data_IF_324965975853
#
_entry.id   IF_324965975853
#
_cell.length_a   1.000
_cell.length_b   1.000
_cell.length_c   1.000
_cell.angle_alpha   90.00
_cell.angle_beta   90.00
_cell.angle_gamma   90.00
#
_symmetry.space_group_name_H-M   'P 1'
#
loop_
_entity.id
_entity.type
_entity.pdbx_description
1 polymer ?
#
# COMPACT_ATOMS: atom_id res chain seq x y z
N UNK A 1 -1.76 5.70 -25.68
CA UNK A 1 -1.37 4.38 -25.14
C UNK A 1 -0.56 4.27 -24.62
N UNK A 2 -0.05 4.01 -23.36
CA UNK A 2 1.38 3.86 -22.41
C UNK A 2 1.43 2.45 -22.32
N UNK A 3 2.25 1.60 -23.00
CA UNK A 3 2.05 -0.01 -23.01
C UNK A 3 1.93 -0.09 -20.89
N UNK A 4 0.73 -1.00 -20.58
CA UNK A 4 1.36 -1.40 -19.49
C UNK A 4 2.67 -1.80 -18.65
N UNK A 5 3.34 -0.86 -17.82
CA UNK A 5 4.93 -0.96 -17.57
C UNK A 5 4.50 -2.67 -16.90
N UNK A 6 5.77 -3.69 -16.65
CA UNK A 6 5.40 -4.58 -16.55
C UNK A 6 5.52 -4.71 -15.02
N UNK A 7 4.06 -5.47 -14.50
CA UNK A 7 4.13 -5.52 -13.08
C UNK A 7 5.43 -5.55 -12.06
N UNK A 8 5.58 -6.22 -12.17
CA UNK A 8 7.33 -6.40 -11.49
C UNK A 8 8.29 -5.26 -11.75
N UNK A 9 8.31 -4.36 -12.59
CA UNK A 9 8.98 -3.49 -13.23
C UNK A 9 8.60 -1.83 -12.32
N UNK A 10 7.35 -2.26 -11.71
CA UNK A 10 6.38 -0.89 -11.33
C UNK A 10 7.30 -0.18 -10.33
N UNK A 11 7.49 1.08 -9.76
CA UNK A 11 8.40 1.73 -8.94
C UNK A 11 8.52 1.07 -7.34
N UNK A 12 6.66 1.14 -7.37
CA UNK A 12 6.26 0.92 -5.60
C UNK A 12 6.96 -1.09 -5.15
N UNK A 13 6.81 -1.57 -6.51
CA UNK A 13 7.18 -3.13 -6.83
C UNK A 13 8.45 -3.30 -6.19
N UNK A 14 9.71 -2.76 -7.12
CA UNK A 14 10.87 -2.50 -6.50
C UNK A 14 11.41 -1.95 -5.44
N UNK A 15 10.52 -0.98 -5.05
CA UNK A 15 10.89 -0.30 -3.59
C UNK A 15 10.84 -1.64 -2.56
N UNK A 16 9.43 -2.41 -2.95
CA UNK A 16 9.30 -2.98 -1.55
C UNK A 16 9.97 -3.97 -1.55
N UNK A 17 10.27 -4.52 -2.83
CA UNK A 17 11.48 -5.91 -2.57
C UNK A 17 12.82 -4.71 -2.09
N UNK A 18 13.12 -4.46 -2.54
CA UNK A 18 14.44 -3.90 -2.36
C UNK A 18 14.65 -3.74 -0.75
N UNK A 19 13.87 -3.06 0.05
CA UNK A 19 14.16 -3.79 1.80
C UNK A 19 14.81 -4.69 2.49
N UNK A 20 15.37 -4.47 3.83
CA UNK A 20 16.12 -5.31 4.66
C UNK A 20 15.22 -5.72 6.01
N UNK A 21 14.00 -4.97 5.69
CA UNK A 21 13.35 -4.89 6.91
C UNK A 21 12.34 -6.72 7.24
N UNK A 22 12.25 -7.31 8.10
CA UNK A 22 11.86 -8.76 8.06
C UNK A 22 10.10 -8.68 7.78
N UNK A 23 9.69 -8.16 7.90
CA UNK A 23 8.20 -8.22 7.17
C UNK A 23 7.85 -7.21 6.13
N UNK A 24 7.12 -7.36 5.10
CA UNK A 24 6.15 -6.79 4.40
C UNK A 24 5.01 -6.65 4.05
N UNK A 25 4.31 -5.38 4.71
CA UNK A 25 2.84 -5.50 4.38
C UNK A 25 2.35 -4.87 3.42
N UNK A 26 1.40 -5.13 3.37
CA UNK A 26 0.84 -4.27 2.12
C UNK A 26 -1.30 -3.74 2.79
N UNK A 27 -0.88 -2.53 2.99
CA UNK A 27 -2.34 -1.94 3.44
C UNK A 27 -3.14 -1.24 2.01
N UNK A 28 -4.49 -1.83 1.64
CA UNK A 28 -5.44 -1.24 0.51
C UNK A 28 -6.97 -1.63 1.19
N UNK A 29 -7.61 -0.45 1.11
CA UNK A 29 -8.80 -0.27 1.54
C UNK A 29 -9.99 -0.40 -0.01
N UNK A 30 -9.44 -0.96 -1.19
CA UNK A 30 -9.72 -0.33 -2.09
C UNK A 30 -9.66 1.00 -2.66
N UNK A 31 -10.67 1.34 -3.64
CA UNK A 31 -10.38 2.72 -4.36
C UNK A 31 -11.81 3.00 -3.73
N UNK A 32 -12.58 2.77 -3.36
CA UNK A 32 -14.33 3.25 -2.56
C UNK A 32 -13.97 3.21 -1.57
N UNK A 33 -13.93 2.50 -0.23
CA UNK A 33 -13.50 2.21 1.27
C UNK A 33 -12.15 3.55 1.55
N UNK A 34 -11.24 3.46 0.86
CA UNK A 34 -10.38 4.32 0.91
C UNK A 34 -10.87 5.64 1.71
N UNK A 35 -11.82 6.30 0.94
CA UNK A 35 -12.46 7.67 0.87
C UNK A 35 -14.14 7.22 2.08
N UNK A 36 -14.54 6.28 1.97
CA UNK A 36 -15.80 6.12 2.78
C UNK A 36 -15.52 5.72 4.71
N UNK A 37 -14.55 5.30 5.02
CA UNK A 37 -14.19 4.76 6.09
C UNK A 37 -13.65 6.11 6.82
N UNK A 38 -13.34 7.09 6.80
CA UNK A 38 -13.54 7.88 8.09
C UNK A 38 -11.80 7.82 7.92
N UNK A 39 -11.31 7.98 8.93
CA UNK A 39 -10.26 8.24 9.75
C UNK A 39 -9.19 6.47 9.44
N UNK A 40 -10.14 5.43 9.06
CA UNK A 40 -10.00 4.20 9.24
C UNK A 40 -8.30 3.80 8.59
N UNK A 41 -8.20 4.50 7.56
CA UNK A 41 -6.53 4.47 6.69
C UNK A 41 -5.47 5.13 7.60
N UNK A 42 -5.87 6.05 8.37
CA UNK A 42 -4.82 6.90 9.21
C UNK A 42 -4.40 6.01 10.49
N UNK A 43 -5.76 5.08 11.05
CA UNK A 43 -5.59 4.48 12.14
C UNK A 43 -4.66 3.27 11.40
N UNK A 44 -4.91 2.78 10.57
CA UNK A 44 -3.88 1.83 9.84
C UNK A 44 -2.72 2.04 10.17
N UNK A 45 -2.17 3.51 8.88
CA UNK A 45 -0.82 3.63 9.14
C UNK A 45 0.02 3.85 10.42
N UNK A 46 -1.03 4.53 11.25
CA UNK A 46 -0.16 4.93 12.63
C UNK A 46 -0.32 3.15 13.66
N UNK A 47 -0.86 2.68 13.11
CA UNK A 47 -0.82 1.36 13.73
C UNK A 47 0.38 0.84 13.20
N UNK A 48 0.60 0.58 12.10
CA UNK A 48 1.38 0.23 11.54
C UNK A 48 3.34 0.61 11.49
N UNK A 49 3.25 2.31 11.55
CA UNK A 49 3.95 2.69 12.00
C UNK A 49 4.59 2.64 13.31
N UNK A 50 4.32 2.08 14.68
CA UNK A 50 4.86 1.15 15.40
C UNK A 50 5.20 -0.33 15.01
N UNK A 51 5.54 -1.14 13.80
CA UNK A 51 5.77 -2.15 13.76
C UNK A 51 7.51 -1.85 13.14
N UNK A 52 8.30 -2.93 12.93
CA UNK A 52 9.30 -2.94 12.32
C UNK A 52 9.40 -3.79 10.71
N UNK A 53 7.89 -3.25 9.98
CA UNK A 53 7.55 -3.81 8.86
C UNK A 53 7.71 -2.55 7.69
N UNK A 54 7.95 -3.42 6.40
CA UNK A 54 7.91 -2.21 5.41
C UNK A 54 7.01 -2.34 4.92
N UNK A 55 5.75 -0.86 4.82
CA UNK A 55 4.37 -0.64 4.60
C UNK A 55 4.59 -0.26 2.77
N UNK A 56 4.10 -0.99 2.03
CA UNK A 56 3.08 -0.61 1.31
C UNK A 56 1.73 -0.25 1.43
N UNK A 57 1.40 0.90 1.30
CA UNK A 57 -0.18 1.54 1.26
C UNK A 57 -0.40 1.78 -0.30
N UNK A 58 -2.04 1.49 -0.43
CA UNK A 58 -2.30 2.24 -1.22
C UNK A 58 -3.89 3.51 -0.75
N UNK A 59 -3.68 4.56 -1.45
CA UNK A 59 -4.64 5.43 -0.65
C UNK A 59 -5.62 6.07 -1.79
N UNK A 60 -5.71 5.46 -3.33
CA UNK A 60 -6.31 5.43 -4.06
C UNK A 60 -6.44 7.46 -4.33
N UNK A 61 -6.72 7.37 -5.77
CA UNK A 61 -6.48 8.92 -6.13
C UNK A 61 -7.15 10.12 -5.72
N UNK A 62 -8.13 10.12 -4.88
CA UNK A 62 -8.46 10.75 -4.14
C UNK A 62 -8.68 11.23 -2.50
N UNK A 63 -7.43 10.82 -2.10
CA UNK A 63 -7.13 11.36 -1.01
C UNK A 63 -5.53 11.87 -1.02
N UNK A 64 -5.51 13.54 -0.52
CA UNK A 64 -4.45 13.65 -0.42
C UNK A 64 -3.39 13.07 0.53
N UNK A 65 -2.38 12.83 -0.25
CA UNK A 65 -1.34 11.74 0.79
C UNK A 65 -0.75 12.97 1.74
N UNK A 66 -0.62 14.07 1.65
CA UNK A 66 -0.33 15.12 2.34
C UNK A 66 -1.39 14.89 4.07
N UNK A 67 -2.11 14.64 3.79
CA UNK A 67 -3.27 14.49 4.77
C UNK A 67 -3.10 12.85 5.98
N UNK A 68 -2.17 12.37 5.31
CA UNK A 68 -1.65 11.21 5.94
C UNK A 68 -0.34 11.43 6.42
N UNK A 69 -0.11 10.45 7.27
CA UNK A 69 1.40 10.12 8.13
C UNK A 69 2.06 9.86 6.52
N UNK A 70 3.06 10.86 6.48
CA UNK A 70 3.92 10.67 5.33
C UNK A 70 4.66 9.78 5.08
N UNK A 71 5.37 9.74 4.03
CA UNK A 71 6.59 8.94 3.32
C UNK A 71 7.33 8.84 4.58
N UNK A 72 8.34 7.62 4.84
CA UNK A 72 9.25 7.29 5.57
C UNK A 72 10.15 6.12 5.14
N UNK A 73 11.70 6.23 4.91
CA UNK A 73 12.14 4.88 4.59
C UNK A 73 11.99 3.67 4.75
N UNK A 74 10.77 2.91 5.51
CA UNK A 74 9.98 2.23 5.41
C UNK A 74 8.25 2.11 4.85
N UNK A 75 8.07 3.34 4.35
CA UNK A 75 6.74 2.93 4.23
C UNK A 75 6.47 4.16 3.04
N UNK A 76 5.74 3.55 2.02
CA UNK A 76 5.14 4.27 0.90
C UNK A 76 3.94 4.12 0.58
N UNK A 77 2.81 5.08 0.45
CA UNK A 77 1.94 5.61 0.20
C UNK A 77 1.92 5.58 -2.06
N UNK A 78 0.94 4.64 -2.41
CA UNK A 78 0.36 5.00 -3.77
C UNK A 78 -0.55 5.55 -4.28
N UNK A 79 -0.67 5.67 -5.03
CA UNK A 79 -2.21 6.20 -5.57
C UNK A 79 -2.91 4.84 -5.90
N UNK A 80 -2.30 4.35 -7.06
CA UNK A 80 -2.33 2.98 -7.66
C UNK A 80 -1.08 1.92 -7.80
N UNK A 81 -0.62 0.73 -7.48
CA UNK A 81 -0.18 -0.31 -7.78
C UNK A 81 -0.58 -1.76 -8.62
N UNK A 82 0.18 -2.29 -9.05
CA UNK A 82 0.10 -3.54 -9.66
C UNK A 82 -0.44 -4.70 -8.71
N UNK A 83 -1.43 -4.88 -8.19
CA UNK A 83 -1.47 -5.18 -6.78
C UNK A 83 -1.39 -6.97 -6.59
N UNK A 84 -1.21 -7.42 -7.84
CA UNK A 84 -1.21 -8.99 -7.92
C UNK A 84 0.70 -9.31 -8.17
N UNK A 85 1.51 -8.26 -8.47
CA UNK A 85 2.99 -8.35 -7.76
C UNK A 85 3.44 -7.80 -6.63
N UNK A 86 2.58 -6.93 -6.05
CA UNK A 86 2.50 -6.74 -4.38
C UNK A 86 2.14 -7.82 -3.84
N UNK A 87 0.97 -8.93 -4.28
CA UNK A 87 0.61 -9.75 -3.31
C UNK A 87 1.74 -11.46 -3.29
N UNK A 88 2.44 -10.73 -3.97
CA UNK A 88 3.55 -12.30 -4.53
C UNK A 88 4.83 -11.69 -3.39
N UNK A 89 4.75 -10.38 -2.74
CA UNK A 89 6.07 -10.31 -2.13
C UNK A 89 6.09 -9.44 -0.53
N UNK A 90 4.63 -9.59 -0.16
CA UNK A 90 4.71 -9.31 0.88
C UNK A 90 3.55 -10.43 2.02
N UNK A 91 4.41 -10.71 3.58
CA UNK A 91 3.98 -11.66 4.23
C UNK A 91 2.56 -11.55 4.65
N UNK A 92 1.68 -10.02 5.03
CA UNK A 92 0.65 -9.73 5.26
C UNK A 92 -0.16 -8.74 4.58
N UNK A 93 -1.68 -9.10 4.74
CA UNK A 93 -2.45 -7.79 3.82
C UNK A 93 -3.29 -7.25 4.45
N UNK A 94 -3.44 -6.41 4.89
CA UNK A 94 -4.25 -5.40 5.78
C UNK A 94 -5.45 -5.16 4.46
N UNK A 95 -6.65 -5.57 4.39
CA UNK A 95 -7.73 -5.36 3.20
C UNK A 95 -9.45 -5.23 4.05
N UNK A 96 -9.96 -4.20 3.54
CA UNK A 96 -11.18 -4.10 3.81
C UNK A 96 -12.31 -5.49 3.17
N UNK A 97 -11.67 -6.29 2.74
CA UNK A 97 -12.44 -7.62 2.40
C UNK A 97 -13.48 -7.48 1.25
N UNK A 98 -12.64 -6.64 0.55
CA UNK A 98 -13.79 -6.81 -0.95
C UNK A 98 -12.93 -7.74 -2.05
N UNK A 99 -14.04 -8.27 -2.99
CA UNK A 99 -13.80 -9.55 -4.14
C UNK A 99 -12.59 -9.10 -4.83
N UNK A 100 -11.82 -8.14 -4.73
CA UNK A 100 -11.00 -8.42 -5.57
C UNK A 100 -9.37 -8.46 -5.39
N UNK A 101 -9.71 -8.32 -3.42
CA UNK A 101 -8.50 -8.80 -3.07
C UNK A 101 -8.51 -10.38 -2.48
N UNK A 102 -9.84 -10.66 -1.78
CA UNK A 102 -10.27 -12.04 -0.95
C UNK A 102 -10.28 -12.94 -2.65
#
# INVERSE_FOLDING_TARGET
>A
PEAPEAADDHPAVRWLAGGDEPWRAYATLGTQFNTRSGDLLHRILDGLATTDARVLATIGPCVDPAALPGATPRRRLEDYVPQGAVLERVDIVITHGGSGTV
#
